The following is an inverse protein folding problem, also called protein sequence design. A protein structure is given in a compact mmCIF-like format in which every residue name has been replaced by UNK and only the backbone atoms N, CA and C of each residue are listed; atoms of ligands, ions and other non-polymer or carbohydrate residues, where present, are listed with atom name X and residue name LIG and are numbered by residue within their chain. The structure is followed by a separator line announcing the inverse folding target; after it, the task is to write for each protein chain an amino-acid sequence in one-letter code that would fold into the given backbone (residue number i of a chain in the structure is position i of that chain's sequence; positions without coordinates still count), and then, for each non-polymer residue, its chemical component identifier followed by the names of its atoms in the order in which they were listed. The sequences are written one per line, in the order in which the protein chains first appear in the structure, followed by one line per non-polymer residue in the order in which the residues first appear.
data_IF_929754982987
#
_entry.id   IF_929754982987
#
_cell.length_a   1.000
_cell.length_b   1.000
_cell.length_c   1.000
_cell.angle_alpha   90.00
_cell.angle_beta   90.00
_cell.angle_gamma   90.00
#
_symmetry.space_group_name_H-M   'P 1'
#
loop_
_entity.id
_entity.type
_entity.pdbx_description
1 polymer ?
#
# COMPACT_ATOMS: atom_id res chain seq x y z
N UNK A 1 -28.65 -13.60 -25.90
CA UNK A 1 -28.52 -11.59 -26.33
C UNK A 1 -27.03 -11.22 -26.88
N UNK A 2 -26.77 -10.48 -27.93
CA UNK A 2 -25.45 -10.50 -28.93
C UNK A 2 -25.28 -9.33 -28.46
N UNK A 3 -25.84 -8.30 -27.42
CA UNK A 3 -24.90 -7.04 -26.38
C UNK A 3 -23.55 -7.14 -26.46
N UNK A 4 -22.98 -6.21 -26.85
CA UNK A 4 -23.23 -4.73 -27.34
C UNK A 4 -22.89 -4.53 -28.19
N UNK A 5 -23.27 -5.86 -29.42
CA UNK A 5 -23.77 -5.89 -30.87
C UNK A 5 -25.04 -5.72 -31.82
N UNK A 6 -26.36 -5.61 -30.47
CA UNK A 6 -27.29 -6.07 -30.68
C UNK A 6 -27.82 -5.14 -29.63
N UNK A 7 -28.95 -3.76 -30.28
CA UNK A 7 -29.86 -2.97 -29.22
C UNK A 7 -30.69 -4.07 -28.09
N UNK A 8 -30.72 -3.06 -27.37
CA UNK A 8 -31.53 -4.00 -26.06
C UNK A 8 -32.81 -3.42 -26.88
N UNK A 9 -33.63 -5.25 -26.06
CA UNK A 9 -35.18 -4.92 -26.59
C UNK A 9 -35.90 -3.83 -25.81
N UNK A 10 -35.37 -3.17 -24.86
CA UNK A 10 -36.53 -2.33 -23.86
C UNK A 10 -35.66 -0.72 -23.90
N UNK A 11 -34.69 -0.51 -24.83
CA UNK A 11 -33.77 0.73 -25.54
C UNK A 11 -34.83 2.00 -25.54
N UNK A 12 -35.92 1.90 -25.93
CA UNK A 12 -36.85 2.47 -26.00
C UNK A 12 -37.41 3.22 -24.79
N UNK A 13 -37.87 2.17 -23.72
CA UNK A 13 -38.20 2.64 -21.92
C UNK A 13 -36.95 3.09 -21.63
N UNK A 14 -35.46 2.68 -21.61
CA UNK A 14 -34.33 3.83 -21.38
C UNK A 14 -34.24 5.15 -22.28
N UNK A 15 -34.60 5.15 -23.01
CA UNK A 15 -34.84 6.65 -23.46
C UNK A 15 -35.69 7.75 -23.13
N UNK A 16 -37.01 6.85 -23.58
CA UNK A 16 -38.16 8.00 -22.71
C UNK A 16 -37.77 8.26 -21.27
N UNK A 17 -37.51 7.42 -20.17
CA UNK A 17 -37.02 7.42 -18.76
C UNK A 17 -35.66 8.09 -18.64
N UNK A 18 -34.97 8.68 -19.99
CA UNK A 18 -33.85 10.11 -19.65
C UNK A 18 -34.51 11.38 -19.34
N UNK A 19 -36.12 11.63 -19.75
CA UNK A 19 -36.95 12.73 -19.96
C UNK A 19 -37.30 12.58 -18.04
N UNK A 20 -37.06 11.82 -16.97
CA UNK A 20 -37.74 11.92 -15.84
C UNK A 20 -36.23 12.18 -15.08
N UNK A 21 -34.79 12.08 -15.47
CA UNK A 21 -33.87 12.71 -14.90
C UNK A 21 -33.84 14.11 -14.29
N UNK A 22 -33.29 14.88 -13.59
CA UNK A 22 -33.57 16.17 -13.47
C UNK A 22 -32.27 16.29 -14.76
N UNK A 23 -32.33 17.84 -15.45
CA UNK A 23 -32.02 18.69 -16.13
C UNK A 23 -30.56 18.61 -15.98
N UNK A 24 -30.17 19.14 -14.45
CA UNK A 24 -29.18 19.92 -13.89
C UNK A 24 -27.83 18.41 -13.47
N UNK A 25 -28.67 17.33 -13.39
CA UNK A 25 -27.40 16.40 -13.74
C UNK A 25 -27.08 16.03 -14.85
N UNK A 26 -25.55 15.70 -14.46
CA UNK A 26 -24.74 15.37 -15.38
C UNK A 26 -24.29 13.78 -16.26
N UNK A 27 -24.73 13.41 -17.25
CA UNK A 27 -25.00 11.98 -17.90
C UNK A 27 -23.52 11.84 -18.55
N UNK A 28 -23.66 10.18 -18.37
CA UNK A 28 -22.91 9.52 -19.81
C UNK A 28 -23.61 8.18 -20.36
N UNK A 29 -23.18 7.74 -21.22
CA UNK A 29 -24.14 6.89 -21.22
C UNK A 29 -23.13 5.65 -20.99
N UNK A 30 -23.50 4.24 -20.90
CA UNK A 30 -22.96 2.88 -20.54
C UNK A 30 -23.16 2.24 -20.86
N UNK A 31 -22.07 0.88 -20.85
CA UNK A 31 -22.20 -0.42 -21.53
C UNK A 31 -22.05 -1.16 -20.19
N UNK A 32 -22.99 -2.27 -19.73
CA UNK A 32 -23.45 -2.26 -18.86
C UNK A 32 -23.07 -1.46 -17.89
N UNK A 33 -21.79 -1.81 -16.65
CA UNK A 33 -21.60 -0.99 -15.83
C UNK A 33 -20.36 0.25 -15.86
N UNK A 34 -20.02 0.47 -17.43
CA UNK A 34 -19.05 1.28 -17.90
C UNK A 34 -18.89 2.15 -18.74
N UNK A 35 -18.88 3.42 -18.14
CA UNK A 35 -18.63 4.69 -19.63
C UNK A 35 -17.26 3.62 -20.19
N UNK A 36 -17.54 4.26 -21.50
CA UNK A 36 -16.95 3.64 -22.72
C UNK A 36 -15.94 4.73 -23.28
N UNK A 37 -16.37 5.81 -23.29
CA UNK A 37 -15.97 7.10 -23.89
C UNK A 37 -14.70 7.51 -23.31
N UNK A 38 -14.12 7.86 -23.94
CA UNK A 38 -12.90 8.60 -23.45
C UNK A 38 -12.85 10.19 -22.49
N UNK A 39 -12.12 10.35 -21.80
CA UNK A 39 -12.55 11.22 -21.25
C UNK A 39 -13.85 11.80 -20.54
N UNK A 40 -14.85 10.74 -19.86
CA UNK A 40 -16.02 10.70 -20.13
C UNK A 40 -16.27 10.90 -18.27
N UNK A 41 -14.59 11.21 -17.70
CA UNK A 41 -14.89 12.58 -16.38
C UNK A 41 -14.62 13.62 -16.07
N UNK A 42 -14.09 14.26 -17.33
CA UNK A 42 -13.86 15.61 -17.74
C UNK A 42 -14.35 16.48 -19.08
N UNK A 43 -15.24 15.60 -19.73
CA UNK A 43 -15.83 15.98 -21.24
C UNK A 43 -17.15 16.95 -20.23
N UNK A 44 -17.51 18.12 -21.34
CA UNK A 44 -18.48 18.70 -21.23
C UNK A 44 -19.89 17.67 -21.02
N UNK A 45 -20.61 18.60 -19.87
CA UNK A 45 -22.40 17.87 -19.78
C UNK A 45 -22.65 17.19 -21.74
N UNK A 46 -23.17 16.11 -21.70
CA UNK A 46 -23.80 15.74 -22.63
C UNK A 46 -24.79 15.62 -23.03
N UNK A 47 -25.52 16.34 -24.15
CA UNK A 47 -27.10 16.30 -24.34
C UNK A 47 -28.13 15.15 -24.33
N UNK A 48 -28.76 14.86 -23.44
CA UNK A 48 -29.84 13.78 -23.40
C UNK A 48 -29.78 12.83 -24.72
N UNK A 49 -30.18 13.83 -25.58
CA UNK A 49 -30.94 13.40 -26.83
C UNK A 49 -29.33 12.56 -27.73
N UNK A 50 -28.08 13.13 -27.23
CA UNK A 50 -26.77 12.46 -28.14
C UNK A 50 -26.82 11.09 -26.87
N UNK A 51 -27.15 11.01 -25.64
CA UNK A 51 -27.05 9.70 -24.75
C UNK A 51 -28.11 8.69 -25.77
N UNK A 52 -29.16 9.20 -25.76
CA UNK A 52 -30.50 8.50 -26.40
C UNK A 52 -29.79 8.16 -27.51
N UNK A 53 -29.08 8.61 -28.57
CA UNK A 53 -28.75 8.30 -29.95
C UNK A 53 -27.65 6.94 -29.89
N UNK A 54 -26.75 7.03 -28.51
CA UNK A 54 -26.11 5.63 -28.43
C UNK A 54 -26.38 4.31 -27.95
N UNK A 55 -28.47 4.52 -27.58
CA UNK A 55 -28.77 3.50 -26.75
C UNK A 55 -29.68 3.31 -28.01
N UNK A 56 -29.60 3.98 -29.04
CA UNK A 56 -31.24 3.51 -30.06
C UNK A 56 -30.21 2.99 -31.32
N UNK A 57 -28.91 4.15 -31.73
CA UNK A 57 -28.47 3.76 -32.78
C UNK A 57 -27.26 2.93 -32.48
N UNK A 58 -26.66 3.54 -31.49
CA UNK A 58 -25.27 2.65 -31.55
C UNK A 58 -24.02 3.65 -32.07
N UNK A 59 -22.85 3.33 -31.66
CA UNK A 59 -21.72 4.05 -32.57
C UNK A 59 -21.10 3.21 -33.43
N UNK A 60 -20.56 3.61 -34.94
CA UNK A 60 -20.28 2.59 -35.83
C UNK A 60 -18.76 2.59 -35.24
N UNK A 61 -18.48 1.26 -35.31
CA UNK A 61 -16.66 0.41 -34.93
C UNK A 61 -16.10 0.07 -36.17
N UNK A 62 -15.11 -0.25 -35.78
CA UNK A 62 -14.42 -1.11 -36.85
C UNK A 62 -13.42 -2.10 -35.96
N UNK A 63 -13.49 -3.33 -36.22
CA UNK A 63 -12.62 -4.50 -35.47
C UNK A 63 -11.38 -4.50 -35.33
N UNK A 64 -10.58 -5.16 -34.54
CA UNK A 64 -8.88 -5.29 -35.34
C UNK A 64 -9.19 -6.03 -36.81
N UNK A 65 -9.93 -6.62 -37.12
CA UNK A 65 -9.82 -7.28 -38.27
C UNK A 65 -10.82 -6.72 -39.57
N UNK A 66 -10.74 -5.34 -39.16
CA UNK A 66 -10.72 -4.29 -40.23
C UNK A 66 -12.86 -4.49 -40.40
N UNK A 67 -13.36 -5.06 -39.60
CA UNK A 67 -14.87 -5.42 -40.04
C UNK A 67 -15.65 -4.33 -39.35
N UNK A 68 -16.54 -3.69 -39.79
CA UNK A 68 -17.81 -2.74 -39.03
C UNK A 68 -18.72 -3.38 -38.43
N UNK A 69 -18.51 -2.91 -37.18
CA UNK A 69 -19.96 -3.44 -36.52
C UNK A 69 -20.78 -2.21 -35.75
N UNK A 70 -21.95 -2.68 -35.67
CA UNK A 70 -22.65 -1.48 -34.21
C UNK A 70 -22.12 -1.77 -32.36
N UNK A 71 -22.37 -0.94 -31.67
CA UNK A 71 -21.46 -0.75 -30.51
C UNK A 71 -23.26 0.33 -29.47
N UNK A 72 -23.60 -0.64 -29.35
CA UNK A 72 -24.78 -0.18 -28.48
C UNK A 72 -24.57 0.26 -26.92
N UNK A 73 -24.78 1.41 -26.38
CA UNK A 73 -24.59 1.81 -25.32
C UNK A 73 -25.95 0.76 -24.77
N UNK A 74 -25.98 0.61 -23.08
CA UNK A 74 -26.90 0.11 -22.40
C UNK A 74 -28.27 0.64 -21.58
N UNK A 75 -27.57 2.15 -21.34
CA UNK A 75 -28.32 2.74 -20.74
C UNK A 75 -27.49 4.04 -20.55
N UNK A 76 -27.79 4.85 -19.09
CA UNK A 76 -26.62 5.97 -18.68
C UNK A 76 -26.29 6.16 -16.90
N UNK A 77 -25.30 6.42 -16.55
CA UNK A 77 -24.81 6.62 -15.56
C UNK A 77 -25.09 8.19 -15.19
N UNK A 78 -25.08 8.47 -14.07
CA UNK A 78 -25.03 10.10 -13.63
C UNK A 78 -23.78 9.93 -12.61
N UNK A 79 -22.87 11.19 -13.77
CA UNK A 79 -21.40 11.74 -13.27
C UNK A 79 -22.01 12.54 -11.54
N UNK A 80 -21.48 11.86 -10.87
CA UNK A 80 -21.04 12.44 -9.30
C UNK A 80 -20.24 13.85 -9.41
N UNK A 81 -20.03 14.16 -8.21
CA UNK A 81 -19.40 15.73 -7.55
C UNK A 81 -20.02 16.67 -8.48
N UNK A 82 -19.15 17.85 -8.80
CA UNK A 82 -19.10 18.87 -9.21
C UNK A 82 -19.72 18.94 -10.56
N UNK A 83 -20.00 17.87 -11.38
CA UNK A 83 -20.20 17.83 -12.52
C UNK A 83 -21.87 17.88 -12.60
N UNK A 84 -22.20 17.34 -11.52
CA UNK A 84 -23.58 17.49 -11.23
C UNK A 84 -23.90 18.30 -9.69
N UNK A 85 -23.04 19.56 -9.64
CA UNK A 85 -23.80 20.74 -8.89
C UNK A 85 -23.45 19.80 -7.29
N UNK A 86 -22.33 18.94 -7.02
CA UNK A 86 -22.04 18.25 -5.91
C UNK A 86 -22.88 17.17 -5.23
N UNK A 87 -23.52 16.14 -6.30
CA UNK A 87 -24.47 15.02 -5.76
C UNK A 87 -23.24 13.92 -5.61
N UNK A 88 -23.35 13.54 -4.26
CA UNK A 88 -21.81 12.29 -3.93
C UNK A 88 -23.33 10.40 -4.01
N UNK A 89 -22.63 10.04 -4.44
CA UNK A 89 -23.52 8.75 -4.39
C UNK A 89 -22.44 8.07 -3.16
N UNK A 90 -23.56 7.25 -2.43
CA UNK A 90 -23.26 6.05 -1.75
C UNK A 90 -23.51 4.57 -2.07
N UNK A 91 -22.65 3.89 -2.51
CA UNK A 91 -23.21 2.64 -3.30
C UNK A 91 -22.70 1.36 -1.84
N UNK A 92 -23.83 0.80 -1.73
CA UNK A 92 -24.04 -0.36 -0.66
C UNK A 92 -23.78 -1.35 -1.27
N UNK A 93 -22.94 -1.92 -1.30
CA UNK A 93 -22.72 -3.53 -2.40
C UNK A 93 -22.72 -4.80 -1.36
N UNK A 94 -23.75 -4.88 -1.09
CA UNK A 94 -24.00 -6.22 -0.32
C UNK A 94 -24.28 -5.63 1.44
N UNK A 95 -25.18 -7.05 1.95
CA UNK A 95 -25.84 -7.01 3.34
C UNK A 95 -24.93 -6.50 4.43
N UNK A 96 -23.33 -6.99 4.29
CA UNK A 96 -22.66 -6.58 5.28
C UNK A 96 -21.74 -4.90 5.07
N UNK A 97 -22.14 -4.20 4.24
CA UNK A 97 -21.59 -3.32 3.77
C UNK A 97 -22.60 -2.32 4.62
N UNK A 98 -24.46 -2.31 4.88
CA UNK A 98 -25.31 -1.45 5.31
C UNK A 98 -24.90 -1.67 7.19
N UNK A 99 -24.36 -2.19 7.98
CA UNK A 99 -23.94 -2.10 9.35
C UNK A 99 -22.63 -0.86 9.41
N UNK A 100 -21.97 -0.86 8.60
CA UNK A 100 -20.82 -0.23 8.07
C UNK A 100 -21.00 1.16 7.97
N UNK A 101 -22.43 1.48 7.21
CA UNK A 101 -23.25 2.66 6.99
C UNK A 101 -23.59 3.18 8.20
N UNK A 102 -24.45 2.23 8.46
CA UNK A 102 -25.19 3.00 9.91
C UNK A 102 -24.80 3.27 10.88
N UNK A 103 -23.10 2.59 11.25
CA UNK A 103 -21.89 2.82 11.94
C UNK A 103 -21.49 4.02 12.06
N UNK A 104 -20.87 4.59 10.70
CA UNK A 104 -21.01 6.33 10.14
C UNK A 104 -21.65 6.90 10.81
N UNK A 105 -22.98 6.89 10.43
CA UNK A 105 -23.72 7.70 10.40
C UNK A 105 -25.38 7.69 10.49
N UNK A 106 -25.23 7.00 8.85
CA UNK A 106 -26.77 7.09 8.39
C UNK A 106 -27.55 6.46 8.97
N UNK A 107 -29.04 7.45 8.96
CA UNK A 107 -30.21 7.07 9.88
C UNK A 107 -31.71 6.61 8.66
N UNK A 108 -31.17 6.09 7.72
CA UNK A 108 -32.36 5.90 6.50
C UNK A 108 -33.32 7.22 6.19
N UNK A 109 -32.34 8.28 5.83
CA UNK A 109 -32.56 9.50 5.17
C UNK A 109 -33.52 8.95 4.18
N UNK A 110 -34.42 9.90 3.64
CA UNK A 110 -35.39 9.56 2.89
C UNK A 110 -34.93 10.66 1.35
N UNK A 111 -33.81 10.02 0.91
CA UNK A 111 -33.34 10.70 -0.66
C UNK A 111 -33.24 9.77 -2.11
N UNK A 112 -33.21 10.38 -3.17
CA UNK A 112 -32.91 9.98 -4.18
C UNK A 112 -32.19 8.15 -3.81
N UNK A 113 -32.61 7.06 -4.59
CA UNK A 113 -32.07 5.89 -4.14
C UNK A 113 -32.81 4.99 -4.93
N UNK A 114 -31.54 3.98 -5.38
CA UNK A 114 -32.09 2.54 -6.47
C UNK A 114 -31.60 1.51 -6.06
N UNK A 115 -31.93 0.47 -6.35
CA UNK A 115 -31.13 -0.91 -6.52
C UNK A 115 -31.36 -1.60 -7.53
N UNK A 116 -29.95 -2.86 -7.92
CA UNK A 116 -29.85 -3.91 -8.77
C UNK A 116 -31.06 -5.07 -8.88
N UNK A 117 -31.75 -4.77 -7.72
CA UNK A 117 -32.29 -5.93 -7.33
C UNK A 117 -31.85 -7.03 -6.76
N UNK A 118 -30.43 -6.87 -6.54
CA UNK A 118 -29.80 -7.95 -5.79
C UNK A 118 -30.25 -7.60 -4.42
N UNK A 119 -29.63 -8.62 -3.33
CA UNK A 119 -30.16 -8.39 -1.83
C UNK A 119 -28.82 -7.65 -1.35
N UNK A 120 -29.24 -6.38 -0.31
CA UNK A 120 -28.40 -6.20 0.10
C UNK A 120 -27.90 -4.95 -0.49
N UNK A 121 -28.17 -4.66 -2.01
CA UNK A 121 -27.22 -3.60 -2.75
C UNK A 121 -28.57 -2.81 -2.70
N UNK A 122 -27.77 -1.40 -2.93
CA UNK A 122 -28.61 0.00 -3.18
C UNK A 122 -27.65 1.35 -3.22
N UNK A 123 -28.35 2.17 -3.81
CA UNK A 123 -26.90 3.38 -3.88
C UNK A 123 -28.03 4.30 -3.09
N UNK A 124 -27.63 5.36 -2.32
CA UNK A 124 -28.04 6.94 -2.49
C UNK A 124 -27.42 8.11 -2.79
N UNK A 125 -28.46 9.16 -3.25
CA UNK A 125 -27.90 10.45 -3.66
C UNK A 125 -27.76 10.99 -2.01
N UNK A 126 -26.74 11.89 -1.89
CA UNK A 126 -26.76 13.75 -0.83
C UNK A 126 -26.08 14.27 -2.00
N UNK A 127 -27.02 15.23 -1.62
CA UNK A 127 -26.09 16.58 -2.05
C UNK A 127 -25.19 17.75 -1.21
N UNK A 128 -24.08 17.43 -1.69
CA UNK A 128 -22.81 18.26 -0.95
C UNK A 128 -23.26 19.71 -0.77
N UNK A 129 -23.13 20.27 0.20
CA UNK A 129 -23.67 21.83 0.69
C UNK A 129 -22.71 23.10 0.05
N UNK A 130 -22.72 23.93 -0.89
CA UNK A 130 -21.85 24.99 -1.57
C UNK A 130 -21.03 25.02 -0.81
N UNK A 131 -20.85 25.91 0.52
CA UNK A 131 -20.18 26.27 1.21
C UNK A 131 -19.04 25.03 2.05
N UNK A 132 -19.00 23.64 1.32
CA UNK A 132 -18.61 22.12 1.69
C UNK A 132 -17.97 22.04 0.66
N UNK A 133 -18.38 22.01 -0.64
CA UNK A 133 -17.95 21.31 -2.32
C UNK A 133 -16.35 21.79 -1.77
N UNK A 134 -15.51 22.88 -1.83
CA UNK A 134 -14.37 23.30 -2.32
C UNK A 134 -13.67 22.24 -0.90
N UNK A 135 -13.64 21.92 -0.22
CA UNK A 135 -12.60 20.96 0.69
C UNK A 135 -12.75 19.86 -0.02
N UNK A 136 -13.62 19.27 -1.04
CA UNK A 136 -13.76 17.93 -1.51
C UNK A 136 -13.36 17.88 -2.87
N UNK A 137 -12.72 19.25 -3.27
CA UNK A 137 -12.86 19.21 -4.60
C UNK A 137 -11.54 18.04 -5.12
N UNK A 138 -10.79 17.63 -4.38
CA UNK A 138 -10.25 16.92 -4.95
C UNK A 138 -10.46 15.06 -4.58
N UNK A 139 -11.56 14.82 -3.54
CA UNK A 139 -12.05 13.90 -3.37
C UNK A 139 -12.96 13.38 -4.48
N UNK A 140 -12.23 11.85 -4.74
CA UNK A 140 -13.09 11.10 -5.98
C UNK A 140 -14.37 10.10 -5.47
N UNK A 141 -13.24 9.04 -4.97
CA UNK A 141 -13.95 8.11 -4.40
C UNK A 141 -13.08 7.33 -3.16
N UNK A 142 -13.95 6.85 -2.42
CA UNK A 142 -13.36 6.06 -1.12
C UNK A 142 -14.77 5.03 -1.34
N UNK A 143 -13.66 3.77 -0.87
CA UNK A 143 -14.04 2.15 -0.83
C UNK A 143 -13.88 2.02 0.69
N UNK A 144 -14.89 1.75 1.54
CA UNK A 144 -14.63 1.18 3.01
C UNK A 144 -15.94 -0.23 3.35
N UNK A 145 -14.08 -1.53 3.26
CA UNK A 145 -14.46 -2.46 3.82
C UNK A 145 -14.46 -2.78 4.77
N UNK A 146 -13.87 -2.09 6.28
CA UNK A 146 -13.68 -1.94 7.62
C UNK A 146 -14.06 -0.56 8.14
N UNK A 147 -14.50 -0.25 9.44
CA UNK A 147 -14.95 0.36 10.53
C UNK A 147 -15.48 0.17 11.54
N UNK A 148 -14.67 0.53 12.49
CA UNK A 148 -14.91 0.76 14.00
C UNK A 148 -15.33 -0.94 14.41
N UNK A 149 -14.31 -1.67 13.92
CA UNK A 149 -14.65 -3.00 14.39
C UNK A 149 -15.77 -4.37 13.32
N UNK A 150 -16.17 -3.27 12.43
CA UNK A 150 -17.15 -3.84 11.54
C UNK A 150 -16.17 -3.86 10.54
N UNK A 151 -16.60 -5.23 10.03
CA UNK A 151 -16.07 -5.86 8.23
C UNK A 151 -17.13 -6.71 7.39
N UNK A 152 -16.77 -6.76 6.07
CA UNK A 152 -17.56 -6.59 4.71
C UNK A 152 -17.40 -8.15 4.95
N UNK A 153 -18.10 -8.91 4.58
CA UNK A 153 -18.18 -10.57 3.53
C UNK A 153 -16.90 -10.55 2.21
N UNK A 154 -16.22 -11.66 2.91
CA UNK A 154 -14.72 -12.26 1.87
C UNK A 154 -15.09 -13.19 1.87
N UNK A 155 -14.91 -14.00 0.67
CA UNK A 155 -14.30 -15.31 -0.28
C UNK A 155 -12.80 -15.25 0.13
N UNK A 156 -13.14 -16.51 0.75
CA UNK A 156 -11.34 -17.40 0.06
C UNK A 156 -11.70 -18.09 -1.05
N UNK A 157 -10.46 -17.65 -2.05
CA UNK A 157 -10.38 -18.92 -3.04
C UNK A 157 -8.96 -19.33 -3.33
N UNK A 158 -8.79 -20.39 -3.80
CA UNK A 158 -7.35 -20.83 -3.77
C UNK A 158 -6.78 -20.82 -5.60
N UNK A 159 -5.85 -19.44 -5.90
CA UNK A 159 -5.63 -19.16 -7.07
C UNK A 159 -4.94 -20.34 -7.73
N UNK A 160 -4.45 -20.03 -8.77
CA UNK A 160 -4.38 -21.09 -10.20
C UNK A 160 -2.75 -21.40 -9.42
N UNK A 161 -1.94 -21.00 -8.57
CA UNK A 161 -0.75 -20.79 -8.34
C UNK A 161 -0.90 -21.90 -6.51
N UNK A 162 -1.92 -21.77 -6.00
CA UNK A 162 -2.14 -22.96 -4.88
C UNK A 162 -2.33 -21.88 -3.66
N UNK A 163 -1.86 -20.31 -4.09
CA UNK A 163 -2.39 -19.32 -3.35
C UNK A 163 -3.32 -19.44 -2.91
N UNK A 164 -3.64 -18.74 -1.90
CA UNK A 164 -4.93 -18.84 -1.31
C UNK A 164 -4.97 -17.14 -0.92
N UNK A 165 -5.99 -16.42 -1.63
CA UNK A 165 -6.44 -15.28 -2.28
C UNK A 165 -7.82 -15.00 -1.20
N UNK A 166 -7.63 -14.02 -0.69
CA UNK A 166 -9.11 -13.55 0.12
C UNK A 166 -9.62 -11.99 -0.19
N UNK A 167 -10.69 -11.95 -1.03
CA UNK A 167 -11.02 -11.03 -1.66
C UNK A 167 -12.63 -10.48 -0.91
N UNK A 168 -12.74 -8.86 -0.48
CA UNK A 168 -13.81 -8.86 -0.23
C UNK A 168 -14.90 -9.11 -0.96
N UNK A 169 -16.48 -9.45 -1.10
CA UNK A 169 -17.07 -9.64 -1.85
C UNK A 169 -18.46 -8.67 -1.77
N UNK A 170 -18.24 -8.04 -0.55
CA UNK A 170 -19.33 -6.55 -0.42
C UNK A 170 -18.26 -5.34 -0.02
N UNK A 171 -18.62 -4.25 0.04
CA UNK A 171 -18.19 -2.84 0.25
C UNK A 171 -18.98 -2.04 0.59
N UNK A 172 -18.90 -0.59 0.61
CA UNK A 172 -19.36 0.49 1.10
C UNK A 172 -18.14 1.36 0.24
N UNK A 173 -18.82 2.10 -0.80
CA UNK A 173 -18.55 3.18 -1.72
C UNK A 173 -18.90 4.51 -1.74
N UNK A 174 -17.85 5.04 -1.41
CA UNK A 174 -18.74 6.68 -1.75
C UNK A 174 -17.70 7.35 -3.10
N UNK A 175 -18.70 8.08 -3.64
CA UNK A 175 -18.53 8.76 -5.66
C UNK A 175 -18.92 9.86 -5.46
N UNK A 176 -17.86 10.74 -5.32
CA UNK A 176 -17.81 12.26 -5.81
C UNK A 176 -17.29 12.57 -7.38
N UNK A 177 -16.36 12.90 -7.04
CA UNK A 177 -15.52 14.02 -8.30
C UNK A 177 -15.15 12.84 -9.20
N UNK A 178 -15.47 12.90 -10.60
CA UNK A 178 -14.89 12.40 -11.43
C UNK A 178 -15.18 10.50 -11.24
N UNK A 179 -16.33 10.11 -10.73
CA UNK A 179 -17.03 8.92 -11.03
C UNK A 179 -18.16 9.38 -11.21
N UNK A 180 -19.04 7.89 -11.62
CA UNK A 180 -20.23 7.24 -11.77
C UNK A 180 -21.28 6.28 -11.01
N UNK A 181 -22.10 6.60 -11.34
CA UNK A 181 -23.10 5.50 -10.69
C UNK A 181 -24.32 5.50 -12.21
N UNK A 182 -24.69 4.06 -12.34
CA UNK A 182 -25.87 3.95 -12.98
C UNK A 182 -26.68 3.72 -12.52
N UNK A 183 -28.15 4.80 -13.47
CA UNK A 183 -29.29 4.85 -12.55
C UNK A 183 -30.23 4.01 -13.63
N UNK A 184 -31.31 4.18 -12.52
CA UNK A 184 -33.11 3.11 -13.53
C UNK A 184 -33.41 3.78 -14.83
N UNK A 185 -33.50 2.96 -15.65
CA UNK A 185 -33.62 2.01 -15.77
C UNK A 185 -32.97 1.60 -16.95
N UNK A 186 -31.23 1.68 -16.26
CA UNK A 186 -30.28 1.33 -17.23
C UNK A 186 -29.97 -0.32 -16.71
N UNK A 187 -29.39 -0.90 -18.17
CA UNK A 187 -29.19 -2.49 -17.75
C UNK A 187 -27.96 -2.69 -16.72
N UNK A 188 -28.61 -4.21 -16.21
CA UNK A 188 -27.99 -4.33 -15.44
C UNK A 188 -27.44 -6.05 -15.79
N UNK A 189 -26.23 -6.42 -15.56
CA UNK A 189 -25.94 -7.55 -16.30
C UNK A 189 -26.71 -8.87 -15.68
N UNK A 190 -26.74 -9.07 -14.29
CA UNK A 190 -27.65 -9.52 -13.93
C UNK A 190 -29.30 -10.15 -13.74
N UNK A 191 -29.86 -9.17 -13.26
CA UNK A 191 -31.14 -8.51 -13.44
C UNK A 191 -32.25 -8.11 -13.96
N UNK A 192 -31.24 -8.04 -15.31
CA UNK A 192 -32.06 -6.93 -16.20
C UNK A 192 -31.86 -5.43 -16.09
N UNK A 193 -32.46 -4.44 -14.91
CA UNK A 193 -32.14 -3.17 -15.25
C UNK A 193 -32.26 -2.86 -13.54
N UNK A 194 -31.85 -1.61 -13.66
CA UNK A 194 -31.35 -1.34 -12.24
C UNK A 194 -33.42 -0.22 -11.80
N UNK A 195 -33.69 -0.42 -10.79
CA UNK A 195 -34.94 0.06 -10.27
C UNK A 195 -34.70 0.96 -9.26
N UNK A 196 -35.79 2.14 -9.29
CA UNK A 196 -35.95 2.99 -8.39
C UNK A 196 -36.12 2.25 -6.81
N UNK A 197 -35.66 3.37 -6.17
CA UNK A 197 -36.37 2.99 -4.70
C UNK A 197 -37.07 3.88 -4.11
N UNK A 198 -36.20 5.02 -4.50
CA UNK A 198 -37.31 6.64 -4.78
C UNK A 198 -36.75 7.32 -5.58
N UNK A 199 -37.64 7.16 -5.93
CA UNK A 199 -37.76 7.91 -8.33
C UNK A 199 -37.41 9.62 -7.64
N UNK A 200 -36.34 10.24 -8.65
CA UNK A 200 -35.71 11.80 -8.53
C UNK A 200 -37.19 12.30 -8.94
N UNK A 201 -38.06 11.78 -9.41
CA UNK A 201 -39.28 12.84 -9.96
C UNK A 201 -40.09 13.09 -8.83
N UNK A 202 -40.27 12.41 -7.89
CA UNK A 202 -41.05 12.01 -6.35
C UNK A 202 -40.29 12.72 -5.28
N UNK A 203 -39.05 12.31 -5.41
CA UNK A 203 -38.14 12.79 -3.90
C UNK A 203 -36.76 13.87 -4.25
N UNK A 204 -36.48 14.51 -3.34
CA UNK A 204 -35.64 15.38 -3.81
C UNK A 204 -34.21 14.65 -2.98
N UNK A 205 -32.79 15.00 -4.25
CA UNK A 205 -31.53 14.67 -3.07
C UNK A 205 -31.95 15.18 -1.92
N UNK A 206 -31.94 14.65 -0.85
CA UNK A 206 -31.48 15.11 0.32
C UNK A 206 -30.10 15.85 0.39
N UNK A 207 -29.47 17.21 1.11
CA UNK A 207 -28.68 17.60 2.01
C UNK A 207 -27.64 16.68 2.67
N UNK A 208 -26.13 16.62 1.97
CA UNK A 208 -25.64 15.89 3.38
C UNK A 208 -25.53 16.83 4.99
N UNK A 209 -26.12 15.73 5.67
CA UNK A 209 -26.24 16.49 6.92
C UNK A 209 -24.81 16.59 7.64
N UNK A 210 -24.44 16.73 9.00
CA UNK A 210 -23.21 17.27 9.78
C UNK A 210 -22.16 15.13 9.64
N UNK A 211 -23.22 14.46 9.85
CA UNK A 211 -22.79 13.11 10.05
C UNK A 211 -21.59 12.83 8.94
N UNK A 212 -22.18 13.06 7.15
CA UNK A 212 -21.68 12.45 6.36
C UNK A 212 -20.38 13.44 6.10
N UNK A 213 -20.82 15.01 6.54
CA UNK A 213 -19.65 16.01 6.14
C UNK A 213 -18.42 15.69 6.86
N UNK A 214 -18.87 15.37 8.28
CA UNK A 214 -17.17 14.72 9.39
C UNK A 214 -16.67 14.07 8.59
N UNK A 215 -17.61 12.87 7.95
CA UNK A 215 -17.04 11.36 7.88
C UNK A 215 -16.04 11.51 6.55
N UNK A 216 -16.89 12.45 5.52
CA UNK A 216 -15.68 12.96 4.61
C UNK A 216 -14.46 13.74 4.91
N UNK A 217 -14.74 14.72 5.57
CA UNK A 217 -13.27 15.75 5.62
C UNK A 217 -12.18 14.32 6.36
N UNK A 218 -13.03 13.83 7.09
CA UNK A 218 -11.70 12.52 8.11
C UNK A 218 -11.27 11.67 6.83
N UNK A 219 -12.28 11.04 5.70
CA UNK A 219 -11.54 10.27 4.85
C UNK A 219 -10.79 11.05 3.50
N UNK A 220 -11.27 12.74 3.31
CA UNK A 220 -10.96 13.34 1.90
C UNK A 220 -9.26 13.82 2.77
N UNK A 221 -8.94 13.99 3.47
CA UNK A 221 -7.82 14.45 4.48
C UNK A 221 -6.69 13.17 5.04
N UNK A 222 -6.96 12.03 4.73
CA UNK A 222 -6.51 10.94 4.48
C UNK A 222 -5.64 10.83 3.42
N UNK A 223 -4.07 11.33 2.93
CA UNK A 223 -3.45 10.96 1.42
C UNK A 223 -4.01 9.98 1.38
N UNK A 224 -4.32 9.90 0.00
CA UNK A 224 -4.45 8.46 -0.47
C UNK A 224 -2.96 7.66 -0.16
N UNK A 225 -3.51 6.71 0.99
CA UNK A 225 -2.24 5.19 1.08
C UNK A 225 -2.56 4.72 -0.27
N UNK A 226 -1.58 4.89 -1.22
CA UNK A 226 -1.63 3.88 -2.23
C UNK A 226 -0.76 2.69 -1.36
N UNK A 227 -1.61 1.89 -0.67
CA UNK A 227 -1.32 0.46 0.35
C UNK A 227 -1.78 -0.25 -0.94
N UNK A 228 -0.92 -0.55 -2.02
CA UNK A 228 -0.71 -1.55 -2.79
C UNK A 228 0.21 -2.64 -1.97
N UNK A 229 -0.54 -4.06 -2.07
CA UNK A 229 -0.01 -5.24 -1.11
C UNK A 229 1.80 -5.34 -1.48
N UNK A 230 2.32 -4.79 -0.15
CA UNK A 230 3.59 -5.46 0.06
C UNK A 230 3.55 -7.08 0.12
N UNK A 231 4.31 -8.12 -0.35
CA UNK A 231 3.91 -9.22 -0.34
C UNK A 231 4.64 -9.71 0.81
N UNK A 232 3.62 -9.68 1.64
CA UNK A 232 3.52 -10.11 3.28
C UNK A 232 4.04 -11.38 3.25
N UNK A 233 3.40 -12.32 1.98
CA UNK A 233 4.03 -14.02 2.24
C UNK A 233 5.31 -14.04 2.51
N UNK A 234 6.22 -13.16 1.82
CA UNK A 234 7.91 -13.09 2.07
C UNK A 234 8.19 -12.38 3.24
N UNK A 235 7.43 -11.60 4.00
CA UNK A 235 8.15 -11.19 4.95
C UNK A 235 7.66 -12.30 6.11
N UNK A 236 6.61 -12.32 5.85
CA UNK A 236 6.02 -13.55 7.10
C UNK A 236 6.73 -15.13 6.79
N UNK A 237 6.92 -15.25 5.82
CA UNK A 237 7.96 -16.39 5.71
C UNK A 237 9.40 -16.30 6.75
N UNK A 238 9.72 -14.75 6.69
CA UNK A 238 11.10 -14.95 7.55
C UNK A 238 10.58 -14.72 9.02
N UNK A 239 9.49 -14.04 8.68
CA UNK A 239 9.21 -13.56 10.81
C UNK A 239 8.74 -14.71 11.39
N UNK A 240 8.21 -15.60 10.92
CA UNK A 240 7.58 -16.94 11.41
C UNK A 240 8.72 -17.69 11.62
N UNK A 241 10.01 -17.42 10.63
CA UNK A 241 11.26 -18.46 11.30
C UNK A 241 11.80 -17.51 12.53
N UNK A 242 11.28 -16.78 13.87
CA UNK A 242 11.60 -16.44 14.93
C UNK A 242 12.57 -15.42 14.83
N UNK A 243 12.55 -14.75 13.96
CA UNK A 243 13.30 -13.66 13.88
C UNK A 243 11.91 -11.97 14.16
N UNK A 244 11.87 -11.54 15.40
CA UNK A 244 11.29 -10.75 16.12
C UNK A 244 11.44 -9.66 14.77
N UNK A 245 10.14 -9.04 14.77
CA UNK A 245 10.26 -6.88 14.17
C UNK A 245 11.52 -6.64 13.95
N UNK A 246 11.27 -6.69 12.13
CA UNK A 246 12.29 -6.23 11.54
C UNK A 246 13.67 -5.92 12.21
N UNK A 247 14.81 -7.20 12.27
CA UNK A 247 15.95 -6.17 12.94
C UNK A 247 16.98 -5.69 12.14
N UNK A 248 16.46 -5.65 10.56
CA UNK A 248 17.21 -4.75 9.88
C UNK A 248 16.43 -3.42 9.06
N UNK A 249 16.96 -2.19 9.24
CA UNK A 249 16.84 -1.05 8.85
C UNK A 249 16.15 -1.06 7.33
N UNK A 250 16.63 -2.12 6.55
CA UNK A 250 16.53 -2.03 5.42
C UNK A 250 14.93 -2.67 4.85
N UNK A 251 14.76 -3.58 5.55
CA UNK A 251 13.14 -4.54 5.95
C UNK A 251 12.17 -3.55 6.62
N UNK A 252 12.87 -3.13 7.73
CA UNK A 252 11.71 -2.10 8.41
C UNK A 252 11.42 -0.78 7.57
N UNK A 253 11.93 -0.08 6.32
CA UNK A 253 12.10 0.72 5.48
C UNK A 253 10.67 0.57 4.51
N UNK A 254 11.40 -0.63 3.71
CA UNK A 254 10.41 -1.25 2.78
C UNK A 254 8.68 -1.70 3.17
N UNK A 255 8.65 -1.91 4.53
CA UNK A 255 7.55 -2.58 5.07
C UNK A 255 6.89 -1.93 5.45
N UNK A 256 7.45 -1.40 6.53
CA UNK A 256 6.77 -0.30 7.68
C UNK A 256 6.67 1.01 7.49
N UNK A 257 7.58 1.95 6.79
CA UNK A 257 7.96 2.96 6.54
C UNK A 257 7.48 3.35 5.36
N UNK A 258 7.59 3.00 4.08
CA UNK A 258 7.22 3.43 2.69
C UNK A 258 5.81 2.97 2.43
N UNK A 259 5.11 1.62 2.95
CA UNK A 259 3.42 1.85 2.73
C UNK A 259 2.85 2.92 3.31
N UNK A 260 3.58 3.45 4.85
CA UNK A 260 2.80 5.16 4.87
C UNK A 260 2.84 6.36 4.35
N UNK A 261 4.15 5.69 3.58
CA UNK A 261 4.13 7.41 3.35
C UNK A 261 3.70 7.50 1.75
N UNK A 262 3.24 8.94 1.79
CA UNK A 262 3.24 9.49 0.42
C UNK A 262 4.21 10.58 -0.54
N UNK A 263 4.23 10.41 -1.16
CA UNK A 263 5.16 11.24 -2.60
C UNK A 263 5.25 12.45 -2.02
N UNK A 264 4.72 12.75 -1.10
CA UNK A 264 4.70 14.38 -1.23
C UNK A 264 5.52 14.36 0.54
N UNK A 265 5.22 13.45 1.23
CA UNK A 265 6.38 12.83 2.47
C UNK A 265 7.01 12.67 2.57
N UNK A 266 8.00 11.58 0.99
CA UNK A 266 8.67 11.33 0.62
C UNK A 266 9.75 12.16 0.09
N UNK A 267 9.33 13.31 -0.70
CA UNK A 267 10.02 14.16 -1.37
C UNK A 267 9.53 15.53 -1.00
N UNK A 268 9.61 15.82 0.43
CA UNK A 268 9.06 16.66 1.14
C UNK A 268 9.29 18.06 0.78
N UNK A 269 10.03 18.51 -0.26
CA UNK A 269 10.24 19.81 -0.77
C UNK A 269 9.17 20.54 -1.48
N UNK A 270 8.65 21.58 -0.39
CA UNK A 270 7.36 22.48 -0.91
C UNK A 270 7.77 23.34 -1.94
N UNK A 271 8.53 23.22 -2.35
CA UNK A 271 9.02 24.16 -4.10
C UNK A 271 8.88 23.24 -4.83
N UNK A 272 8.64 21.87 -4.81
CA UNK A 272 8.46 20.69 -5.55
C UNK A 272 6.98 21.19 -6.63
N UNK A 273 6.06 22.04 -6.31
CA UNK A 273 4.99 22.56 -6.83
C UNK A 273 4.55 21.34 -7.88
N UNK A 274 4.11 19.82 -6.86
CA UNK A 274 4.08 18.95 -8.13
C UNK A 274 2.60 19.06 -8.91
N UNK A 275 2.56 18.20 -10.28
CA UNK A 275 1.20 18.11 -11.09
C UNK A 275 1.69 17.15 -11.47
N UNK A 276 0.46 16.29 -11.41
CA UNK A 276 -0.18 14.69 -11.89
C UNK A 276 0.04 14.98 -13.27
N UNK A 277 1.07 14.04 -14.35
CA UNK A 277 0.66 13.44 -15.87
C UNK A 277 0.95 12.26 -15.89
N UNK A 278 -0.11 11.91 -16.21
CA UNK A 278 -0.57 10.34 -16.21
C UNK A 278 -0.29 9.45 -14.78
N UNK A 279 0.82 8.97 -15.04
CA UNK A 279 1.16 8.32 -13.79
C UNK A 279 2.39 8.98 -13.19
N UNK A 280 3.09 9.59 -13.29
CA UNK A 280 4.03 10.54 -12.76
C UNK A 280 3.87 12.32 -12.46
N UNK A 281 4.31 12.13 -11.00
CA UNK A 281 4.08 13.33 -10.65
C UNK A 281 5.51 13.99 -11.06
N UNK A 282 5.28 15.42 -11.65
CA UNK A 282 6.45 16.35 -12.08
C UNK A 282 5.86 17.79 -11.84
N UNK A 283 7.62 18.13 -11.23
CA UNK A 283 8.26 19.50 -10.27
C UNK A 283 8.92 19.87 -10.52
N UNK A 284 9.29 21.11 -9.71
CA UNK A 284 10.94 21.76 -9.75
C UNK A 284 11.75 20.82 -8.93
N UNK A 285 13.14 20.83 -9.26
CA UNK A 285 13.96 20.24 -8.53
C UNK A 285 14.26 21.24 -7.18
N UNK A 286 15.18 21.00 -6.17
CA UNK A 286 15.45 21.52 -4.92
C UNK A 286 16.96 22.51 -5.68
N UNK A 287 17.55 21.94 -6.07
CA UNK A 287 18.85 22.19 -5.88
C UNK A 287 19.07 22.99 -7.38
N UNK A 288 18.38 23.37 -8.41
CA UNK A 288 18.67 24.30 -9.36
C UNK A 288 17.10 25.06 -9.77
N UNK A 289 17.43 26.22 -10.06
CA UNK A 289 16.29 26.65 -11.10
C UNK A 289 16.04 25.63 -12.19
N UNK A 290 14.65 25.45 -12.11
CA UNK A 290 14.39 24.82 -13.65
C UNK A 290 13.55 25.60 -14.10
N UNK A 291 14.08 26.11 -15.81
CA UNK A 291 12.89 27.06 -16.81
C UNK A 291 11.83 26.17 -17.34
N UNK A 292 11.11 25.20 -17.05
CA UNK A 292 9.76 24.20 -17.03
C UNK A 292 9.65 24.29 -16.14
N UNK A 293 9.70 24.37 -14.61
CA UNK A 293 9.17 23.93 -13.42
C UNK A 293 8.92 22.29 -13.24
N UNK A 294 8.87 22.02 -14.28
CA UNK A 294 8.45 20.83 -14.56
C UNK A 294 9.60 19.20 -14.32
N UNK A 295 10.61 19.72 -14.30
CA UNK A 295 11.97 18.82 -14.75
C UNK A 295 12.11 17.88 -13.79
N UNK A 296 11.64 17.55 -12.46
CA UNK A 296 11.57 16.87 -11.10
C UNK A 296 10.57 15.87 -11.59
N UNK A 297 10.96 14.63 -12.24
CA UNK A 297 9.60 13.22 -12.14
C UNK A 297 9.74 12.45 -10.90
N UNK A 298 8.76 12.21 -10.38
CA UNK A 298 8.62 11.61 -9.37
C UNK A 298 7.50 9.81 -9.78
N UNK A 299 7.59 8.80 -10.09
CA UNK A 299 7.00 7.60 -10.36
C UNK A 299 7.25 6.49 -9.39
N UNK A 300 6.15 5.31 -9.11
CA UNK A 300 6.72 4.08 -8.63
C UNK A 300 7.33 3.24 -10.18
N UNK A 301 8.74 2.75 -9.53
CA UNK A 301 9.09 1.48 -10.20
C UNK A 301 8.23 0.20 -10.75
N UNK A 302 9.15 -0.38 -11.25
CA UNK A 302 8.40 -1.98 -11.60
C UNK A 302 7.83 -2.98 -10.47
N UNK A 303 8.86 -2.27 -9.01
CA UNK A 303 8.56 -3.36 -7.60
C UNK A 303 7.80 -2.36 -6.97
N UNK A 304 7.01 -1.16 -7.27
CA UNK A 304 5.96 -0.61 -6.41
C UNK A 304 6.96 0.89 -5.80
N UNK A 305 8.29 1.19 -5.53
CA UNK A 305 8.78 1.52 -4.73
C UNK A 305 8.83 3.22 -5.45
N UNK A 306 8.64 4.01 -4.62
CA UNK A 306 8.76 5.56 -5.26
C UNK A 306 10.09 5.91 -5.62
N UNK A 307 10.60 6.31 -7.22
CA UNK A 307 11.28 7.24 -7.85
C UNK A 307 11.51 7.95 -8.33
N UNK A 308 12.75 8.90 -7.93
CA UNK A 308 12.52 10.30 -9.01
C UNK A 308 13.88 10.21 -9.79
N UNK A 309 13.75 11.06 -10.72
CA UNK A 309 14.36 11.78 -11.27
C UNK A 309 14.62 13.13 -11.97
N UNK A 310 15.69 13.88 -11.96
CA UNK A 310 15.96 15.17 -12.80
C UNK A 310 15.80 14.63 -14.14
N UNK A 311 15.10 15.15 -15.10
CA UNK A 311 14.84 14.96 -16.61
C UNK A 311 16.49 15.69 -17.07
N UNK A 312 16.57 16.73 -16.59
CA UNK A 312 17.48 18.03 -17.51
C UNK A 312 19.47 17.33 -17.19
N UNK A 313 19.57 16.49 -16.05
CA UNK A 313 20.88 16.36 -15.28
C UNK A 313 21.07 14.88 -15.32
N UNK A 314 19.60 14.19 -15.62
CA UNK A 314 19.82 12.52 -15.67
C UNK A 314 19.90 11.51 -13.69
N UNK A 315 20.10 12.64 -13.19
CA UNK A 315 20.23 12.16 -11.49
C UNK A 315 18.99 11.67 -10.99
N UNK A 316 19.23 10.51 -10.45
CA UNK A 316 17.50 9.95 -10.07
C UNK A 316 18.05 9.56 -8.82
N UNK A 317 17.16 8.50 -8.00
CA UNK A 317 16.99 7.65 -7.08
C UNK A 317 15.69 7.60 -6.51
N UNK A 318 15.77 6.99 -5.36
CA UNK A 318 14.71 6.12 -4.24
C UNK A 318 14.24 7.49 -3.31
N UNK A 319 13.82 7.00 -2.28
CA UNK A 319 13.38 8.03 -1.42
C UNK A 319 14.45 8.48 -0.59
N UNK A 320 15.63 7.28 -0.25
CA UNK A 320 16.86 7.70 0.79
C UNK A 320 17.80 8.43 0.04
N UNK A 321 18.16 8.57 -1.57
CA UNK A 321 18.84 8.90 -2.20
C UNK A 321 18.15 10.40 -2.53
N UNK A 322 16.86 10.78 -2.37
CA UNK A 322 16.68 12.37 -2.58
C UNK A 322 17.06 12.65 -1.26
N UNK A 323 16.56 12.05 0.17
CA UNK A 323 16.48 12.80 1.47
C UNK A 323 18.09 13.37 1.37
N UNK A 324 19.15 12.44 1.24
CA UNK A 324 20.67 12.55 1.49
C UNK A 324 21.06 13.80 0.71
N UNK A 325 20.79 13.99 -0.61
CA UNK A 325 20.52 14.95 -2.10
C UNK A 325 20.47 16.36 -1.15
N UNK A 326 19.04 16.07 -0.73
CA UNK A 326 18.55 17.77 -0.06
C UNK A 326 19.52 18.18 1.19
N UNK A 327 19.85 17.26 1.75
CA UNK A 327 20.88 17.25 2.98
C UNK A 327 22.42 18.02 2.35
N UNK A 328 22.30 18.02 1.24
CA UNK A 328 23.80 18.30 0.15
C UNK A 328 24.56 16.97 0.50
N UNK A 329 24.27 15.99 0.45
CA UNK A 329 25.07 14.47 0.04
C UNK A 329 25.19 14.29 -1.27
N UNK A 330 26.09 13.49 -1.35
CA UNK A 330 26.24 13.09 -3.42
C UNK A 330 26.28 11.59 -2.84
N UNK A 331 25.56 10.78 -3.93
CA UNK A 331 25.76 9.27 -4.03
C UNK A 331 24.77 8.66 -3.16
N UNK A 332 25.38 7.25 -2.86
CA UNK A 332 24.37 6.40 -1.76
C UNK A 332 24.67 6.44 -0.48
N UNK A 333 24.03 6.93 0.12
CA UNK A 333 24.31 7.33 1.77
C UNK A 333 24.51 6.01 2.23
N UNK A 334 25.68 5.83 3.80
CA UNK A 334 26.04 4.74 4.31
C UNK A 334 25.92 5.42 5.83
N UNK A 335 26.19 4.24 7.18
CA UNK A 335 26.57 4.18 8.13
C UNK A 335 25.67 5.74 8.37
N UNK A 336 25.89 6.36 9.47
CA UNK A 336 25.10 7.47 9.96
C UNK A 336 24.42 8.37 9.36
N UNK A 337 24.66 8.24 7.87
CA UNK A 337 23.77 9.13 7.45
C UNK A 337 22.70 8.48 6.72
N UNK A 338 22.44 6.93 6.72
CA UNK A 338 22.17 6.55 5.86
C UNK A 338 20.66 5.81 7.60
N UNK A 339 21.37 6.08 8.49
CA UNK A 339 20.38 5.93 9.76
C UNK A 339 19.89 7.14 9.95
N UNK A 340 20.08 7.99 9.60
CA UNK A 340 19.41 9.45 9.95
C UNK A 340 18.58 9.54 8.89
N UNK A 341 18.67 9.66 8.05
CA UNK A 341 17.69 9.37 6.72
C UNK A 341 16.23 8.36 7.46
N UNK A 342 16.74 7.45 7.79
CA UNK A 342 15.71 6.06 8.05
C UNK A 342 14.95 6.35 9.15
N UNK A 343 14.98 7.41 9.98
CA UNK A 343 14.73 7.76 11.31
C UNK A 343 13.74 9.11 11.14
N UNK A 344 14.18 9.96 10.01
CA UNK A 344 13.57 10.85 9.61
C UNK A 344 12.47 10.29 8.63
N UNK A 345 12.54 9.72 8.12
CA UNK A 345 11.15 8.56 6.97
C UNK A 345 10.67 8.22 8.10
N UNK A 346 11.24 7.63 8.88
CA UNK A 346 10.33 6.73 10.14
C UNK A 346 9.37 7.44 11.01
N UNK A 347 9.73 8.90 10.82
CA UNK A 347 9.40 10.19 11.88
C UNK A 347 7.68 10.55 11.51
N UNK A 348 8.06 10.83 9.54
CA UNK A 348 7.40 11.19 8.88
C UNK A 348 6.09 9.78 8.58
N UNK A 349 6.57 8.33 8.70
CA UNK A 349 5.58 7.95 8.91
C UNK A 349 4.61 7.55 10.34
N UNK A 350 4.70 8.38 11.31
CA UNK A 350 4.61 8.01 12.40
C UNK A 350 5.21 7.14 13.18
N UNK A 351 6.20 6.58 12.95
CA UNK A 351 7.22 5.31 13.31
C UNK A 351 8.54 5.65 14.06
N UNK A 352 9.04 4.86 15.33
CA UNK A 352 10.13 5.05 16.14
C UNK A 352 10.63 4.03 15.06
N UNK A 353 12.02 4.40 15.15
CA UNK A 353 13.06 3.11 14.83
C UNK A 353 13.24 2.22 15.53
N UNK A 354 13.10 1.20 15.34
CA UNK A 354 13.57 -0.21 15.83
C UNK A 354 15.09 -0.39 16.47
N UNK A 355 15.34 -0.84 17.77
CA UNK A 355 16.68 -0.81 18.53
C UNK A 355 17.50 -1.86 17.57
N UNK A 356 18.11 -1.00 16.56
CA UNK A 356 19.42 -1.54 15.96
C UNK A 356 20.48 -1.37 16.42
N UNK A 357 20.81 -2.68 16.45
CA UNK A 357 22.34 -2.67 17.03
C UNK A 357 23.33 -3.21 16.07
N UNK A 358 24.49 -1.91 15.80
CA UNK A 358 24.80 -1.93 14.56
C UNK A 358 25.77 -3.34 14.17
N UNK A 359 26.44 -4.01 12.94
CA UNK A 359 27.01 -4.71 12.84
C UNK A 359 28.27 -4.85 13.51
N UNK A 360 28.93 -3.73 13.51
CA UNK A 360 30.16 -3.57 14.67
C UNK A 360 29.97 -4.20 15.91
N UNK A 361 28.84 -3.59 16.58
CA UNK A 361 29.02 -3.89 17.86
C UNK A 361 28.41 -5.48 17.69
N UNK A 362 27.91 -5.93 16.98
CA UNK A 362 27.53 -7.54 17.27
C UNK A 362 28.86 -8.34 16.78
N UNK A 363 29.48 -7.80 15.72
CA UNK A 363 31.24 -8.64 15.57
C UNK A 363 32.24 -8.57 16.96
N UNK A 364 31.78 -7.30 17.69
CA UNK A 364 32.17 -6.96 18.99
C UNK A 364 32.11 -7.77 19.70
N UNK A 365 30.84 -8.20 20.47
CA UNK A 365 30.13 -8.83 21.42
C UNK A 365 30.34 -10.05 20.76
N UNK A 366 30.12 -10.92 19.77
CA UNK A 366 30.43 -12.07 19.42
C UNK A 366 31.89 -13.08 19.44
N UNK A 367 32.75 -11.40 19.43
CA UNK A 367 34.25 -11.93 19.72
C UNK A 367 34.67 -11.60 21.46
N UNK A 368 34.18 -11.28 21.91
CA UNK A 368 34.37 -11.12 23.25
C UNK A 368 33.74 -12.94 24.37
N UNK A 369 32.18 -12.83 23.50
CA UNK A 369 32.04 -13.74 23.79
C UNK A 369 32.40 -15.25 23.49
N UNK A 370 33.34 -15.28 22.72
CA UNK A 370 33.90 -15.92 21.96
C UNK A 370 35.54 -16.66 22.62
N UNK A 371 35.88 -14.68 23.11
CA UNK A 371 37.60 -14.77 23.85
C UNK A 371 36.85 -15.42 25.17
N UNK A 372 35.76 -14.92 26.45
CA UNK A 372 35.58 -15.88 27.19
C UNK A 372 34.91 -17.06 27.44
N UNK A 373 34.89 -17.83 26.36
CA UNK A 373 34.82 -19.22 26.70
C UNK A 373 36.32 -19.97 26.35
N UNK A 374 37.15 -19.09 25.50
CA UNK A 374 38.15 -19.74 25.45
C UNK A 374 39.26 -19.54 26.38
N UNK A 375 38.86 -18.19 27.09
CA UNK A 375 39.51 -18.57 28.53
C UNK A 375 39.12 -19.44 29.55
N UNK A 376 37.70 -19.37 29.65
CA UNK A 376 37.39 -20.92 30.77
C UNK A 376 38.00 -22.05 30.17
N UNK A 377 37.79 -22.39 28.77
CA UNK A 377 38.47 -23.59 28.25
C UNK A 377 39.98 -23.33 28.93
N UNK A 378 40.52 -22.54 28.70
CA UNK A 378 42.02 -22.47 29.24
C UNK A 378 42.46 -22.81 30.57
N UNK A 379 41.73 -22.01 31.14
CA UNK A 379 41.37 -22.32 32.57
C UNK A 379 41.24 -23.94 32.98
N UNK A 380 40.45 -24.74 32.69
CA UNK A 380 39.99 -25.57 33.14
C UNK A 380 41.05 -26.64 32.11
N UNK A 381 41.85 -26.54 31.36
CA UNK A 381 42.65 -27.21 30.68
C UNK A 381 43.96 -26.80 31.84
N UNK A 382 44.46 -25.61 32.14
CA UNK A 382 45.46 -25.70 33.16
C UNK A 382 45.22 -26.03 34.26
N UNK A 383 43.72 -26.47 34.90
CA UNK A 383 43.72 -27.14 36.39
C UNK A 383 43.85 -28.73 35.87
N UNK A 384 43.55 -29.26 34.74
CA UNK A 384 43.62 -30.31 34.34
C UNK A 384 45.22 -30.70 34.18
N UNK A 385 46.25 -30.06 34.00
CA UNK A 385 47.44 -30.29 33.72
C UNK A 385 48.30 -30.28 35.34
N UNK A 386 47.44 -29.15 36.26
CA UNK A 386 47.67 -28.96 37.58
C UNK A 386 47.62 -30.33 38.41
N UNK A 387 46.42 -31.08 38.24
CA UNK A 387 45.91 -32.16 38.77
C UNK A 387 46.97 -33.39 38.21
N UNK A 388 47.36 -33.88 36.96
CA UNK A 388 48.36 -34.73 36.57
C UNK A 388 50.22 -34.73 36.77
N UNK A 389 50.12 -32.96 37.25
CA UNK A 389 51.28 -32.82 37.46
C UNK A 389 51.74 -33.34 39.74
N UNK A 390 50.61 -32.72 40.25
CA UNK A 390 49.90 -33.36 41.59
C UNK A 390 50.05 -34.59 41.73
N UNK A 391 49.73 -35.43 40.91
CA UNK A 391 49.16 -36.56 41.13
C UNK A 391 50.15 -37.62 41.53
N UNK A 392 50.12 -39.18 41.82
CA UNK A 392 51.07 -39.75 42.61
C UNK A 392 51.56 -40.62 41.25
N UNK A 393 51.40 -40.30 40.28
CA UNK A 393 52.11 -41.38 39.01
C UNK A 393 53.22 -41.17 39.02
N UNK A 394 53.61 -42.08 37.87
CA UNK A 394 55.07 -42.18 37.79
C UNK A 394 55.82 -41.64 36.54
N UNK A 395 56.94 -40.38 36.97
CA UNK A 395 57.47 -39.52 36.29
C UNK A 395 57.21 -39.48 34.35
N UNK A 396 57.45 -41.13 34.15
CA UNK A 396 57.37 -41.05 32.64
C UNK A 396 55.64 -41.45 31.83
N UNK A 397 54.47 -41.37 33.23
CA UNK A 397 53.48 -41.76 32.82
C UNK A 397 52.35 -40.31 33.12
N UNK A 398 52.90 -39.64 33.85
CA UNK A 398 52.65 -38.06 33.81
C UNK A 398 53.33 -37.40 32.58
N UNK A 399 54.62 -38.15 31.93
CA UNK A 399 55.13 -37.13 30.73
C UNK A 399 54.21 -37.03 29.68
N UNK A 400 53.93 -38.75 29.34
CA UNK A 400 52.86 -39.36 28.54
C UNK A 400 51.58 -38.74 28.13
N UNK A 401 51.28 -38.40 29.71
CA UNK A 401 49.61 -37.72 29.74
C UNK A 401 50.07 -35.94 28.71
N UNK A 402 51.23 -35.43 29.87
CA UNK A 402 51.33 -33.87 29.39
C UNK A 402 51.18 -34.04 27.80
N UNK A 403 52.06 -35.01 27.40
CA UNK A 403 52.68 -34.87 25.59
C UNK A 403 51.17 -34.90 25.35
N UNK A 404 50.89 -35.88 25.34
CA UNK A 404 49.40 -36.00 24.71
C UNK A 404 48.23 -34.94 25.17
N UNK A 405 47.90 -34.36 25.94
CA UNK A 405 47.25 -33.06 26.26
C UNK A 405 47.98 -31.95 25.36
N UNK A 406 49.18 -31.79 25.58
CA UNK A 406 49.84 -30.79 24.99
C UNK A 406 49.82 -30.72 23.19
N UNK A 407 50.04 -31.87 22.79
CA UNK A 407 49.54 -32.27 21.61
C UNK A 407 47.90 -32.19 20.78
N UNK A 408 47.26 -32.15 21.85
CA UNK A 408 45.44 -31.99 21.31
C UNK A 408 45.16 -30.55 21.41
N UNK A 409 46.29 -29.89 22.06
CA UNK A 409 45.91 -28.53 22.76
C UNK A 409 46.88 -27.41 21.73
N UNK A 410 47.66 -28.06 20.69
CA UNK A 410 48.68 -27.83 20.34
C UNK A 410 48.78 -26.06 19.77
N UNK A 411 47.91 -25.11 19.39
CA UNK A 411 47.20 -23.64 19.26
C UNK A 411 47.20 -23.23 20.82
N UNK A 412 46.11 -23.66 21.52
CA UNK A 412 45.55 -23.28 22.69
C UNK A 412 46.53 -23.29 23.62
N UNK A 413 47.38 -24.53 23.97
CA UNK A 413 48.33 -24.79 24.83
C UNK A 413 49.24 -23.10 24.90
N UNK A 414 49.84 -22.89 24.14
CA UNK A 414 51.16 -21.99 24.17
C UNK A 414 50.56 -20.05 24.01
N UNK A 415 49.42 -20.00 23.70
CA UNK A 415 49.10 -18.85 24.06
C UNK A 415 48.49 -18.37 24.73
N UNK A 416 47.49 -19.27 25.37
CA UNK A 416 46.42 -18.89 26.26
C UNK A 416 46.89 -20.26 27.63
N UNK A 417 46.48 -21.67 27.50
CA UNK A 417 47.09 -22.77 28.83
C UNK A 417 48.06 -22.32 29.55
N UNK A 418 49.50 -21.96 28.65
CA UNK A 418 50.34 -21.66 29.58
C UNK A 418 50.23 -20.24 30.28
N UNK A 419 49.70 -20.00 30.07
CA UNK A 419 49.50 -18.10 30.61
C UNK A 419 48.03 -18.57 32.22
N UNK A 420 47.68 -19.14 32.14
CA UNK A 420 47.29 -19.81 33.43
C UNK A 420 47.74 -20.31 34.18
N UNK A 421 48.56 -21.23 34.43
CA UNK A 421 49.82 -21.78 34.98
C UNK A 421 50.93 -21.36 36.14
N UNK A 422 50.59 -21.80 37.09
CA UNK A 422 51.69 -20.90 37.91
C UNK A 422 53.30 -21.17 37.77
N UNK A 423 54.10 -20.50 38.12
CA UNK A 423 55.40 -20.63 37.69
C UNK A 423 55.89 -22.07 38.25
N UNK A 424 55.44 -22.33 39.45
CA UNK A 424 55.85 -24.15 39.95
C UNK A 424 55.46 -24.87 38.67
N UNK A 425 54.19 -25.07 38.76
CA UNK A 425 53.61 -25.75 37.43
C UNK A 425 53.98 -25.79 36.56
N UNK A 426 54.53 -25.04 36.17
CA UNK A 426 55.26 -24.44 34.62
C UNK A 426 56.26 -25.05 34.42
N UNK A 427 57.21 -25.21 35.66
CA UNK A 427 58.47 -25.30 36.03
C UNK A 427 58.69 -27.11 36.04
N UNK A 428 57.46 -27.58 36.84
CA UNK A 428 57.59 -29.17 36.70
C UNK A 428 57.14 -29.54 35.59
N UNK A 429 56.56 -29.07 34.56
CA UNK A 429 56.09 -29.81 33.66
C UNK A 429 57.01 -29.47 32.23
N UNK A 430 58.02 -28.42 32.48
CA UNK A 430 59.24 -28.18 31.89
C UNK A 430 60.29 -29.18 32.37
N UNK A 431 60.39 -29.59 33.12
CA UNK A 431 61.30 -31.02 33.59
C UNK A 431 60.86 -32.46 33.23
N UNK A 432 59.67 -32.62 33.27
CA UNK A 432 58.96 -33.73 32.79
C UNK A 432 59.31 -34.13 31.26
N UNK A 433 58.45 -32.74 29.96
CA UNK A 433 58.62 -32.51 28.80
C UNK A 433 60.53 -32.84 28.43
N UNK A 434 61.34 -32.39 29.16
CA UNK A 434 62.93 -32.84 29.30
C UNK A 434 63.21 -33.95 28.96
#
# INVERSE_FOLDING_TARGET
MTYPFERLNNAFEIIEALNDVPDDWSLTPVWDKAPKRDNWQTEPKLDKGAIAALIFDGESKVSEKKRPYQYFASGYGLRTGEYSHGILAIDVDGDTALPILYRIGYKNETTVSWTSGKPGRFQVLFQIPDSHRQNLKDFRRKVITQWEGLECAKTTEVGKNGKTITKYIDGLEFRYNEAQSVIPPSRHPTTGAYKWINDPLFTEVAIASQWLLDFLDKIAVEPPVIANAVDWTQYKKTVAKGLSASTNLKDFLLFDVYPRLSPNQIFNWTGHNFKQVGKTLKGCPPWRQSASGTSFHVWQDKDGQWAWQDKQTGEGGGAIAYRHKLSGGNGKPRGKDFVAIVRELAGDAGLQLPHYVSDTIKIAETKIVHNEEEMIIAAANADILRWVVAGDETAQEKRDMITSLTEAWEHHFKTEVWGHLEPEARTQIKILLK
#
